data_IF_391524173106
#
_entry.id   IF_391524173106
#
_cell.length_a   1.000
_cell.length_b   1.000
_cell.length_c   1.000
_cell.angle_alpha   90.00
_cell.angle_beta   90.00
_cell.angle_gamma   90.00
#
_symmetry.space_group_name_H-M   'P 1'
#
loop_
_entity.id
_entity.type
_entity.pdbx_description
1 polymer ?
#
# COMPACT_ATOMS: atom_id res chain seq x y z
N UNK A 1 5.91 -4.07 21.64
CA UNK A 1 4.99 -4.28 20.81
C UNK A 1 5.58 -4.82 19.79
N UNK A 2 5.00 -5.98 18.84
CA UNK A 2 5.37 -6.20 17.75
C UNK A 2 4.84 -5.67 16.28
N UNK A 3 5.68 -5.38 15.53
CA UNK A 3 5.79 -4.59 14.32
C UNK A 3 5.92 -6.01 13.14
N UNK A 4 4.83 -6.67 12.56
CA UNK A 4 4.98 -7.45 11.38
C UNK A 4 5.28 -7.04 10.01
N UNK A 5 6.10 -7.39 9.25
CA UNK A 5 5.84 -7.16 7.85
C UNK A 5 6.10 -8.29 7.16
N UNK A 6 5.48 -8.24 5.56
CA UNK A 6 5.41 -9.52 4.56
C UNK A 6 7.13 -9.49 4.12
N UNK A 7 7.92 -8.02 4.24
CA UNK A 7 8.84 -7.84 3.59
C UNK A 7 10.29 -8.25 4.58
N UNK A 8 11.45 -8.80 4.04
CA UNK A 8 12.57 -8.94 4.53
C UNK A 8 13.45 -8.14 5.64
N UNK A 9 13.01 -7.08 5.65
CA UNK A 9 13.36 -6.17 6.54
C UNK A 9 12.13 -4.77 6.57
N UNK A 10 11.83 -3.75 7.48
CA UNK A 10 11.14 -3.27 8.67
C UNK A 10 11.28 -1.88 6.99
N UNK A 11 10.51 -1.40 6.80
CA UNK A 11 9.83 -0.53 5.91
C UNK A 11 10.67 -0.48 4.65
N UNK A 12 10.81 -1.71 4.09
CA UNK A 12 11.11 -2.22 2.48
C UNK A 12 10.56 -0.92 1.55
N UNK A 13 9.46 -0.14 1.54
CA UNK A 13 8.29 0.50 0.50
C UNK A 13 8.90 1.56 0.41
N UNK A 14 10.26 1.98 1.73
CA UNK A 14 10.48 3.63 2.14
C UNK A 14 11.70 3.84 1.80
N UNK A 15 11.87 4.92 1.37
CA UNK A 15 13.45 5.15 0.60
C UNK A 15 14.34 5.46 1.86
N UNK A 16 15.60 5.31 1.25
CA UNK A 16 16.54 4.70 2.13
C UNK A 16 16.79 5.49 3.28
N UNK A 17 17.20 6.80 2.92
CA UNK A 17 17.67 7.71 4.30
C UNK A 17 16.38 7.83 5.29
N UNK A 18 14.91 7.96 4.56
CA UNK A 18 13.86 8.17 5.40
C UNK A 18 13.41 7.17 6.25
N UNK A 19 13.53 5.99 5.57
CA UNK A 19 13.76 4.66 6.49
C UNK A 19 14.73 4.44 7.65
N UNK A 20 16.00 4.81 7.55
CA UNK A 20 16.72 4.54 8.57
C UNK A 20 16.83 5.68 9.21
N UNK A 21 16.39 6.74 9.18
CA UNK A 21 15.77 7.59 9.92
C UNK A 21 14.50 6.68 10.82
N UNK A 22 13.75 6.78 10.44
CA UNK A 22 12.78 6.12 10.79
C UNK A 22 12.77 5.24 12.48
N UNK A 23 13.01 3.54 11.29
CA UNK A 23 13.66 2.57 11.80
C UNK A 23 14.65 3.15 13.24
N UNK A 24 15.81 3.73 13.03
CA UNK A 24 16.77 4.10 13.88
C UNK A 24 15.82 4.56 15.40
N UNK A 25 14.55 5.52 14.84
CA UNK A 25 13.96 6.44 15.98
C UNK A 25 13.09 5.25 16.89
N UNK A 26 12.13 4.28 16.17
CA UNK A 26 11.63 3.01 16.98
C UNK A 26 12.63 2.10 17.67
N UNK A 27 13.51 2.15 17.03
CA UNK A 27 14.65 1.20 17.84
C UNK A 27 14.80 1.58 19.06
N UNK A 28 15.53 3.06 19.21
CA UNK A 28 15.82 3.64 20.18
C UNK A 28 14.48 4.40 21.29
N UNK A 29 13.35 3.76 20.96
CA UNK A 29 12.43 3.68 21.89
C UNK A 29 12.60 2.20 22.75
N UNK A 30 13.20 1.49 22.55
CA UNK A 30 13.18 0.11 23.23
C UNK A 30 11.90 -0.50 22.98
N UNK A 31 10.42 -0.25 22.21
CA UNK A 31 9.20 -0.78 22.89
C UNK A 31 9.02 -1.74 21.77
N UNK A 32 9.69 -1.65 20.46
CA UNK A 32 9.57 -2.02 19.39
C UNK A 32 10.42 -3.66 19.07
N UNK A 33 9.67 -4.56 19.03
CA UNK A 33 10.39 -5.99 18.09
C UNK A 33 9.58 -5.78 16.54
N UNK A 34 10.76 -5.92 15.88
CA UNK A 34 10.50 -6.50 14.23
C UNK A 34 10.33 -7.77 14.01
N UNK A 35 9.22 -7.78 13.54
CA UNK A 35 8.85 -9.67 13.10
C UNK A 35 9.33 -9.27 11.31
N UNK A 36 10.29 -9.62 10.88
CA UNK A 36 10.39 -9.49 8.95
C UNK A 36 9.96 -11.31 8.39
N UNK A 37 9.48 -10.74 7.54
CA UNK A 37 9.45 -11.97 6.66
C UNK A 37 7.77 -12.91 7.15
N UNK A 38 7.61 -12.01 7.92
CA UNK A 38 5.77 -12.63 8.50
C UNK A 38 4.78 -11.90 7.45
N UNK A 39 3.72 -12.50 7.94
CA UNK A 39 2.29 -11.74 7.11
C UNK A 39 1.12 -12.70 8.00
N UNK A 40 0.32 -11.31 9.17
CA UNK A 40 -0.71 -11.32 9.47
C UNK A 40 -1.90 -12.57 8.39
N UNK A 41 -2.11 -13.67 9.30
CA UNK A 41 -3.23 -14.37 8.68
C UNK A 41 -4.51 -14.98 9.14
N UNK A 42 -4.41 -13.95 10.89
CA UNK A 42 -5.56 -14.43 11.56
C UNK A 42 -5.25 -13.44 12.80
N UNK A 43 -6.58 -13.18 13.60
CA UNK A 43 -6.39 -12.67 14.76
C UNK A 43 -7.60 -13.36 15.65
N UNK A 44 -7.79 -13.65 17.11
CA UNK A 44 -8.49 -14.14 17.97
C UNK A 44 -8.57 -13.43 18.57
N UNK A 45 -9.05 -13.67 20.03
CA UNK A 45 -9.55 -12.30 21.14
C UNK A 45 -8.52 -11.87 21.63
N UNK A 46 -7.07 -12.94 21.99
CA UNK A 46 -6.20 -12.27 22.83
C UNK A 46 -5.09 -12.19 21.80
N UNK A 47 -5.08 -12.88 20.56
CA UNK A 47 -3.63 -13.29 19.86
C UNK A 47 -3.83 -13.26 18.52
N UNK A 48 -2.55 -13.00 17.60
CA UNK A 48 -2.36 -12.62 16.50
C UNK A 48 -1.53 -13.88 15.83
N UNK A 49 -2.04 -14.67 14.31
CA UNK A 49 -1.10 -15.46 13.82
C UNK A 49 -0.11 -14.46 12.49
N UNK A 50 1.08 -15.18 12.47
CA UNK A 50 2.32 -14.85 11.99
C UNK A 50 2.56 -15.84 11.04
N UNK A 51 2.07 -15.69 9.90
CA UNK A 51 2.80 -16.91 8.97
C UNK A 51 3.97 -16.59 8.21
N UNK A 52 5.27 -16.93 8.04
CA UNK A 52 6.46 -16.55 7.39
C UNK A 52 6.09 -16.49 6.11
N UNK A 53 6.26 -15.43 5.43
CA UNK A 53 6.81 -15.87 3.85
C UNK A 53 7.44 -16.86 3.57
N UNK A 54 8.75 -17.37 3.95
CA UNK A 54 10.00 -17.72 3.51
C UNK A 54 9.46 -19.85 3.37
N UNK A 55 8.70 -20.22 4.87
CA UNK A 55 8.57 -21.54 4.97
C UNK A 55 7.03 -21.78 5.37
N UNK A 56 6.64 -20.83 5.72
CA UNK A 56 4.62 -20.88 5.49
C UNK A 56 4.46 -21.50 7.27
N UNK A 57 5.43 -21.43 8.13
CA UNK A 57 5.21 -22.02 9.21
C UNK A 57 4.55 -20.60 10.09
N UNK A 58 3.38 -20.90 10.90
CA UNK A 58 2.65 -19.92 11.55
C UNK A 58 2.91 -20.02 12.85
N UNK A 59 3.16 -18.62 13.62
CA UNK A 59 3.93 -18.51 14.88
C UNK A 59 3.04 -17.45 15.72
N UNK A 60 2.30 -17.58 16.68
CA UNK A 60 1.80 -17.20 17.71
C UNK A 60 1.51 -15.95 18.22
N UNK A 61 1.12 -14.85 18.29
CA UNK A 61 1.38 -13.81 19.60
C UNK A 61 0.32 -13.37 20.68
N UNK A 62 0.63 -14.02 21.26
CA UNK A 62 -0.27 -14.17 22.57
C UNK A 62 -0.38 -13.27 23.27
N UNK A 63 -1.21 -12.16 24.43
CA UNK A 63 -1.14 -10.76 24.54
C UNK A 63 -1.46 -9.26 23.89
N UNK A 64 -2.36 -9.83 23.15
CA UNK A 64 -2.69 -8.66 21.78
C UNK A 64 -3.57 -8.01 22.19
N UNK A 65 -3.71 -7.37 22.79
CA UNK A 65 -4.77 -6.17 22.98
C UNK A 65 -5.53 -5.15 22.03
N UNK A 66 -4.54 -5.33 20.71
CA UNK A 66 -4.70 -4.34 19.60
C UNK A 66 -4.31 -5.03 18.41
N UNK A 67 -4.86 -5.59 17.73
CA UNK A 67 -4.11 -5.45 15.90
C UNK A 67 -4.34 -4.00 15.19
N UNK A 68 -3.18 -3.56 15.03
CA UNK A 68 -3.11 -2.78 13.42
C UNK A 68 -2.89 -3.09 12.28
N UNK A 69 -3.40 -2.97 10.99
CA UNK A 69 -3.12 -3.69 9.63
C UNK A 69 -2.85 -2.77 9.22
N UNK A 70 -1.92 -2.48 8.27
CA UNK A 70 -1.37 -1.23 6.95
C UNK A 70 -1.78 -2.17 5.88
N UNK A 71 -2.88 -2.21 5.68
CA UNK A 71 -2.72 -2.56 3.53
C UNK A 71 -2.60 -1.85 2.88
N UNK A 72 -2.59 -2.32 1.59
CA UNK A 72 -2.62 -0.93 0.37
C UNK A 72 -4.18 -0.78 0.46
N UNK A 73 -3.96 0.84 0.26
CA UNK A 73 -5.46 1.64 -0.24
C UNK A 73 -5.86 0.95 -1.31
N UNK A 74 -7.08 1.00 -1.28
CA UNK A 74 -8.05 1.18 -2.86
C UNK A 74 -8.79 2.31 -2.94
N UNK A 75 -8.62 2.07 -4.42
CA UNK A 75 -9.55 3.60 -5.11
C UNK A 75 -10.68 3.08 -5.19
N UNK A 76 -11.63 3.80 -4.79
CA UNK A 76 -13.19 3.91 -5.26
C UNK A 76 -13.56 4.58 -5.96
N UNK A 77 -14.24 4.04 -6.94
CA UNK A 77 -15.00 4.91 -8.27
C UNK A 77 -16.46 5.54 -7.64
N UNK A 78 -16.18 6.61 -7.13
CA UNK A 78 -17.68 7.46 -6.79
C UNK A 78 -18.15 8.04 -7.97
N UNK A 79 -19.68 7.53 -8.18
CA UNK A 79 -20.81 7.96 -9.63
C UNK A 79 -21.07 9.34 -8.86
N UNK A 80 -20.43 10.38 -9.73
CA UNK A 80 -20.63 11.95 -9.30
C UNK A 80 -21.40 12.13 -10.74
N UNK A 81 -22.10 13.09 -10.57
CA UNK A 81 -22.91 13.86 -11.92
C UNK A 81 -23.11 14.93 -11.73
N UNK A 82 -21.90 15.62 -12.63
CA UNK A 82 -21.22 16.79 -12.99
C UNK A 82 -22.20 17.74 -14.02
N UNK A 83 -23.53 17.34 -14.91
CA UNK A 83 -24.05 17.92 -15.67
C UNK A 83 -23.80 17.42 -16.94
N UNK A 84 -23.64 18.61 -17.16
CA UNK A 84 -22.61 19.14 -18.94
C UNK A 84 -21.29 19.04 -18.60
N UNK A 85 -20.72 18.98 -17.46
CA UNK A 85 -19.39 19.08 -17.18
C UNK A 85 -18.66 18.00 -17.33
N UNK A 86 -17.77 18.08 -17.73
CA UNK A 86 -16.81 16.81 -17.84
C UNK A 86 -15.74 17.07 -16.50
N UNK A 87 -15.51 15.50 -15.97
CA UNK A 87 -14.69 15.29 -15.10
C UNK A 87 -13.82 14.57 -15.10
N UNK A 88 -12.23 15.12 -14.67
CA UNK A 88 -11.25 14.04 -14.70
C UNK A 88 -10.67 13.40 -13.20
N UNK A 89 -10.34 11.99 -13.11
CA UNK A 89 -10.34 11.77 -11.80
C UNK A 89 -8.82 11.07 -12.07
N UNK A 90 -8.44 11.92 -10.48
CA UNK A 90 -6.75 12.10 -10.41
C UNK A 90 -6.11 11.62 -8.98
N UNK A 91 -4.85 11.53 -8.92
CA UNK A 91 -4.52 11.23 -7.62
C UNK A 91 -4.61 9.94 -7.04
N UNK A 92 -4.65 9.35 -5.76
CA UNK A 92 -5.18 8.40 -5.21
C UNK A 92 -6.82 7.45 -5.56
N UNK A 93 -7.56 8.95 -5.94
CA UNK A 93 -8.72 8.36 -6.37
C UNK A 93 -8.76 7.20 -7.55
N UNK A 94 -7.76 8.21 -8.25
CA UNK A 94 -7.66 7.02 -9.49
C UNK A 94 -6.92 5.85 -9.41
N UNK A 95 -6.07 5.62 -8.30
CA UNK A 95 -5.12 4.96 -8.35
C UNK A 95 -4.20 5.12 -7.44
N UNK A 96 -4.60 4.45 -6.14
CA UNK A 96 -3.56 5.10 -4.99
C UNK A 96 -2.09 4.74 -5.43
N UNK A 97 -0.99 5.79 -4.78
CA UNK A 97 0.31 5.46 -5.37
C UNK A 97 1.25 6.45 -4.09
N UNK A 98 2.19 7.10 -5.21
CA UNK A 98 2.77 7.79 -4.26
C UNK A 98 2.48 9.27 -4.57
N UNK A 99 3.03 10.11 -3.28
CA UNK A 99 2.72 11.69 -3.42
C UNK A 99 3.01 12.44 -4.98
N UNK A 100 4.40 12.01 -5.11
CA UNK A 100 4.94 12.48 -6.31
C UNK A 100 3.98 12.07 -7.28
N UNK A 101 3.64 11.05 -7.72
CA UNK A 101 2.89 10.79 -9.23
C UNK A 101 1.30 11.05 -8.76
N UNK A 102 0.66 11.60 -7.73
CA UNK A 102 -0.32 12.14 -7.33
C UNK A 102 -0.38 14.06 -8.02
N UNK A 103 0.54 14.08 -7.27
CA UNK A 103 0.99 15.79 -7.25
C UNK A 103 1.02 15.82 -8.87
N UNK A 104 2.26 14.61 -9.82
CA UNK A 104 2.45 15.06 -10.48
C UNK A 104 1.12 14.80 -11.94
N UNK A 105 0.20 13.98 -11.90
CA UNK A 105 -0.90 13.61 -12.52
C UNK A 105 -1.74 14.67 -12.24
N UNK A 106 -2.25 15.13 -11.26
CA UNK A 106 -3.01 16.65 -10.80
C UNK A 106 -2.30 17.92 -11.70
N UNK A 107 -0.88 18.02 -11.13
CA UNK A 107 -0.33 19.28 -12.48
C UNK A 107 -0.59 19.14 -14.23
N UNK A 108 -0.41 17.46 -14.44
CA UNK A 108 -0.80 17.51 -16.08
C UNK A 108 -1.82 17.25 -16.22
N UNK A 109 -3.43 16.77 -15.31
CA UNK A 109 -4.59 17.27 -15.40
C UNK A 109 -5.17 19.03 -15.90
N UNK A 110 -4.25 20.02 -15.04
CA UNK A 110 -4.50 21.01 -14.88
C UNK A 110 -3.99 21.29 -16.17
N UNK A 111 -2.45 21.48 -16.18
CA UNK A 111 -2.04 22.07 -17.50
C UNK A 111 -2.42 21.95 -18.78
N UNK A 112 -3.46 20.58 -18.84
CA UNK A 112 -4.24 20.28 -20.18
C UNK A 112 -5.35 20.71 -20.44
N UNK A 113 -5.79 20.95 -18.67
CA UNK A 113 -7.41 21.83 -19.12
C UNK A 113 -6.85 23.25 -19.74
N UNK A 114 -5.28 23.96 -19.16
CA UNK A 114 -5.38 25.24 -19.69
C UNK A 114 -5.23 25.46 -20.68
N UNK A 115 -4.01 24.39 -21.82
CA UNK A 115 -4.11 24.64 -22.89
C UNK A 115 -4.44 24.26 -23.83
N UNK A 116 -6.37 23.91 -23.58
CA UNK A 116 -7.29 22.80 -24.24
C UNK A 116 -6.79 22.03 -24.86
N UNK A 117 -5.57 21.34 -24.65
CA UNK A 117 -5.56 19.81 -24.52
C UNK A 117 -6.33 18.92 -24.11
N UNK A 118 -7.15 17.87 -24.03
CA UNK A 118 -7.60 16.79 -23.64
C UNK A 118 -6.35 16.04 -23.40
N UNK A 119 -6.31 16.36 -21.92
CA UNK A 119 -5.63 15.31 -21.14
C UNK A 119 -5.48 13.75 -21.65
N UNK A 120 -4.71 13.68 -22.46
CA UNK A 120 -4.84 11.94 -23.07
C UNK A 120 -4.86 10.92 -21.81
N UNK A 121 -6.11 10.50 -21.84
CA UNK A 121 -6.54 9.44 -20.68
C UNK A 121 -5.53 7.91 -20.92
N UNK A 122 -4.59 8.12 -20.50
CA UNK A 122 -3.77 6.70 -20.11
C UNK A 122 -4.52 5.79 -19.35
N UNK A 123 -4.70 4.28 -20.33
CA UNK A 123 -5.06 3.38 -19.34
C UNK A 123 -4.37 3.09 -18.19
N UNK A 124 -5.39 2.89 -17.01
CA UNK A 124 -4.79 1.76 -15.98
C UNK A 124 -3.48 0.73 -16.95
N UNK A 125 -2.50 0.75 -16.47
CA UNK A 125 -1.75 -0.47 -16.72
C UNK A 125 -2.63 -1.66 -16.31
N UNK A 126 -2.90 -2.94 -17.08
CA UNK A 126 -3.64 -3.90 -16.49
C UNK A 126 -2.59 -4.72 -15.45
N UNK A 127 -3.02 -5.12 -14.33
CA UNK A 127 -2.64 -5.86 -13.04
C UNK A 127 -1.51 -6.69 -13.90
N UNK A 128 -0.32 -7.42 -14.12
CA UNK A 128 0.44 -8.01 -14.74
C UNK A 128 -0.73 -9.65 -14.42
N UNK A 129 -1.12 -10.21 -15.27
CA UNK A 129 -1.37 -11.19 -15.79
C UNK A 129 -0.60 -12.41 -15.73
N UNK A 130 -0.47 -12.46 -14.28
CA UNK A 130 0.50 -13.93 -13.89
C UNK A 130 -0.71 -14.94 -14.07
N UNK A 131 -0.50 -15.95 -15.50
CA UNK A 131 -0.44 -17.03 -15.75
C UNK A 131 -1.32 -18.01 -14.76
N UNK A 132 -2.59 -17.90 -15.60
CA UNK A 132 -3.36 -19.12 -15.61
C UNK A 132 -3.32 -20.17 -16.61
N UNK A 133 -2.72 -21.03 -17.05
CA UNK A 133 -2.98 -22.28 -17.01
C UNK A 133 -2.86 -23.08 -18.16
N UNK A 134 -2.38 -24.09 -18.66
CA UNK A 134 -3.05 -25.53 -18.86
C UNK A 134 -1.82 -26.22 -19.53
N UNK A 135 -1.96 -27.55 -18.66
CA UNK A 135 -2.15 -28.95 -18.96
C UNK A 135 -0.90 -29.53 -19.52
N UNK A 136 0.14 -30.00 -18.83
CA UNK A 136 0.20 -31.84 -18.99
C UNK A 136 0.86 -32.44 -18.14
#
# INVERSE_FOLDING_TARGET
MSLATAANFAGAAIQQYTRTLLVSQALRTGRMQFVNDARLVGVDADTGYLQSTLCEVVHEVNGVAATIVSGAPRSVTVDLDFGAASGTVVGDALAPRTVEEAVYEGLTAATALATGERAAHRPPREPATGEQAVSS
#
